data_IF_708143019124
#
_entry.id   IF_708143019124
#
_cell.length_a   1.000
_cell.length_b   1.000
_cell.length_c   1.000
_cell.angle_alpha   90.00
_cell.angle_beta   90.00
_cell.angle_gamma   90.00
#
_symmetry.space_group_name_H-M   'P 1'
#
loop_
_entity.id
_entity.type
_entity.pdbx_description
1 polymer ?
#
# COMPACT_ATOMS: atom_id res chain seq x y z
N UNK A 1 -4.67 -28.05 -35.07
CA UNK A 1 -3.71 -28.11 -33.89
C UNK A 1 -3.63 -26.76 -33.61
N UNK A 2 -3.34 -25.56 -34.82
CA UNK A 2 -3.34 -24.42 -33.86
C UNK A 2 -4.53 -23.53 -33.67
N UNK A 3 -5.87 -23.87 -33.76
CA UNK A 3 -7.08 -23.17 -32.97
C UNK A 3 -7.04 -23.39 -31.49
N UNK A 4 -6.45 -24.97 -30.96
CA UNK A 4 -6.69 -25.31 -30.05
C UNK A 4 -5.48 -24.12 -28.89
N UNK A 5 -4.46 -24.14 -29.62
CA UNK A 5 -2.96 -23.38 -28.76
C UNK A 5 -3.66 -21.65 -29.06
N UNK A 6 -4.45 -21.40 -29.87
CA UNK A 6 -4.60 -19.76 -29.98
C UNK A 6 -5.85 -19.81 -28.55
N UNK A 7 -6.94 -20.78 -28.60
CA UNK A 7 -7.72 -20.54 -27.31
C UNK A 7 -7.01 -20.40 -26.18
N UNK A 8 -6.07 -21.88 -26.27
CA UNK A 8 -5.45 -21.53 -24.74
C UNK A 8 -4.35 -20.66 -24.30
N UNK A 9 -3.62 -19.75 -25.13
CA UNK A 9 -3.10 -18.87 -25.04
C UNK A 9 -4.04 -17.12 -24.82
N UNK A 10 -5.43 -17.23 -25.25
CA UNK A 10 -6.10 -16.21 -25.25
C UNK A 10 -6.86 -16.45 -23.73
N UNK A 11 -7.27 -17.45 -23.21
CA UNK A 11 -7.31 -17.72 -21.86
C UNK A 11 -6.45 -17.36 -20.75
N UNK A 12 -5.15 -17.91 -21.20
CA UNK A 12 -4.22 -17.75 -20.08
C UNK A 12 -3.61 -15.80 -19.90
N UNK A 13 -3.75 -15.27 -21.38
CA UNK A 13 -4.36 -14.12 -21.09
C UNK A 13 -5.17 -13.21 -20.64
N UNK A 14 -6.30 -13.79 -20.48
CA UNK A 14 -7.86 -13.10 -20.14
C UNK A 14 -7.19 -13.56 -18.76
N UNK A 15 -7.23 -14.92 -17.73
CA UNK A 15 -6.52 -15.18 -16.60
C UNK A 15 -5.67 -14.42 -16.29
N UNK A 16 -4.16 -13.84 -17.02
CA UNK A 16 -3.35 -13.04 -16.34
C UNK A 16 -4.19 -11.79 -16.19
N UNK A 17 -4.80 -11.06 -16.81
CA UNK A 17 -5.72 -9.60 -16.37
C UNK A 17 -6.13 -9.79 -15.64
N UNK A 18 -7.07 -10.84 -15.63
CA UNK A 18 -8.03 -10.72 -14.01
C UNK A 18 -7.24 -11.11 -12.51
N UNK A 19 -5.82 -11.15 -12.83
CA UNK A 19 -5.27 -11.63 -11.63
C UNK A 19 -4.29 -10.71 -11.08
N UNK A 20 -4.17 -9.75 -12.17
CA UNK A 20 -3.65 -8.41 -11.48
C UNK A 20 -4.92 -7.50 -10.80
N UNK A 21 -4.31 -7.38 -9.58
CA UNK A 21 -5.61 -6.27 -8.30
C UNK A 21 -4.66 -5.17 -8.52
N UNK A 22 -5.76 -4.00 -7.80
CA UNK A 22 -5.90 -2.99 -7.68
C UNK A 22 -4.13 -2.56 -6.69
N UNK A 23 -2.94 -1.83 -7.06
CA UNK A 23 -1.98 -1.14 -6.52
C UNK A 23 -1.66 0.08 -6.53
N UNK A 24 -1.57 0.43 -5.43
CA UNK A 24 -1.44 1.48 -4.99
C UNK A 24 0.42 2.13 -5.37
N UNK A 25 0.20 3.38 -6.34
CA UNK A 25 1.45 3.70 -6.87
C UNK A 25 2.00 5.39 -5.27
N UNK A 26 3.25 4.85 -5.47
CA UNK A 26 4.07 6.18 -4.49
C UNK A 26 5.01 6.73 -5.24
N UNK A 27 5.17 7.80 -5.95
CA UNK A 27 6.61 7.79 -6.22
C UNK A 27 7.02 6.37 -7.36
N UNK A 28 7.98 6.01 -7.10
CA UNK A 28 8.99 4.79 -7.48
C UNK A 28 8.42 3.52 -6.87
N UNK A 29 7.56 3.63 -5.91
CA UNK A 29 7.40 2.23 -4.83
C UNK A 29 5.81 1.87 -5.12
N UNK A 30 5.20 0.76 -5.75
CA UNK A 30 4.19 -0.15 -5.44
C UNK A 30 3.71 -0.43 -4.82
N UNK A 31 2.66 -1.34 -3.64
CA UNK A 31 1.84 -2.15 -2.94
C UNK A 31 0.76 -2.32 -3.64
N UNK A 32 0.65 -3.47 -2.98
CA UNK A 32 -0.63 -4.28 -3.37
C UNK A 32 -1.73 -3.44 -2.37
N UNK A 33 -2.91 -3.53 -2.88
CA UNK A 33 -4.29 -2.60 -2.10
C UNK A 33 -4.39 -3.75 -0.83
N UNK A 34 -4.56 -4.93 -1.17
CA UNK A 34 -4.85 -5.60 0.01
C UNK A 34 -3.84 -5.29 1.30
N UNK A 35 -2.45 -5.25 0.94
CA UNK A 35 -1.25 -5.13 2.07
C UNK A 35 -1.92 -3.98 2.91
N UNK A 36 -1.95 -2.72 2.20
CA UNK A 36 -2.28 -1.49 2.41
C UNK A 36 -3.26 -1.81 3.54
N UNK A 37 -4.48 -2.47 3.04
CA UNK A 37 -5.78 -2.30 3.52
C UNK A 37 -5.35 -3.27 5.32
N UNK A 38 -4.27 -3.75 5.23
CA UNK A 38 -3.84 -4.92 6.49
C UNK A 38 -3.15 -3.17 7.60
N UNK A 39 -2.47 -2.18 6.98
CA UNK A 39 -2.70 -1.32 7.93
C UNK A 39 -3.65 -0.68 9.08
N UNK A 40 -4.49 -0.57 8.42
CA UNK A 40 -5.92 -0.35 9.29
C UNK A 40 -5.89 -1.01 10.45
N UNK A 41 -5.70 -2.80 10.59
CA UNK A 41 -5.94 -3.84 11.51
C UNK A 41 -4.58 -3.28 12.49
N UNK A 42 -3.73 -2.15 12.21
CA UNK A 42 -2.41 -2.65 13.12
C UNK A 42 -3.01 -1.50 13.64
N UNK A 43 -3.47 -0.81 13.61
CA UNK A 43 -3.64 0.88 14.32
C UNK A 43 -4.83 0.51 15.91
N UNK A 44 -5.24 -0.77 16.00
CA UNK A 44 -6.52 -1.02 16.93
C UNK A 44 -5.82 -1.21 17.68
N UNK A 45 -4.22 -0.69 17.95
CA UNK A 45 -3.02 -0.58 19.73
C UNK A 45 -3.73 0.64 20.29
N UNK A 46 -3.90 0.59 21.64
CA UNK A 46 -5.22 1.68 22.25
C UNK A 46 -4.10 3.04 21.60
N UNK A 47 -5.58 4.27 21.27
CA UNK A 47 -4.81 5.62 20.60
C UNK A 47 -4.32 6.16 21.90
N UNK A 48 -3.45 5.58 22.90
CA UNK A 48 -2.94 6.63 23.50
C UNK A 48 -1.51 7.30 23.07
N UNK A 49 -1.24 6.88 22.25
CA UNK A 49 0.37 7.57 21.36
C UNK A 49 -0.29 8.68 19.88
N UNK A 50 -1.56 8.25 19.23
CA UNK A 50 -1.93 8.91 18.48
C UNK A 50 -2.76 9.96 18.41
N UNK A 51 -2.73 10.91 19.52
CA UNK A 51 -3.17 12.09 19.34
C UNK A 51 -1.60 12.92 19.77
N UNK A 52 -1.48 13.17 18.06
CA UNK A 52 -0.20 13.99 17.68
C UNK A 52 -1.06 14.81 16.32
N UNK A 53 -2.06 15.19 16.44
CA UNK A 53 -2.43 16.64 15.66
C UNK A 53 -1.39 17.68 15.78
N UNK A 54 -0.55 17.60 16.68
CA UNK A 54 0.82 18.53 16.53
C UNK A 54 1.58 18.70 15.68
N UNK A 55 1.71 20.16 15.16
CA UNK A 55 2.87 20.82 14.39
C UNK A 55 3.99 20.05 13.72
N UNK A 56 4.04 20.27 12.88
CA UNK A 56 5.24 21.24 12.14
C UNK A 56 6.49 21.58 12.94
N UNK A 57 6.94 20.46 13.72
CA UNK A 57 8.31 21.15 14.73
C UNK A 57 9.62 20.54 14.15
N UNK A 58 10.67 21.11 13.29
CA UNK A 58 11.74 20.28 12.71
C UNK A 58 12.09 19.66 13.83
N UNK A 59 11.69 18.67 15.17
CA UNK A 59 12.93 18.12 15.74
C UNK A 59 13.60 16.87 14.38
N UNK A 60 15.25 17.38 14.81
CA UNK A 60 16.47 16.71 13.70
C UNK A 60 15.71 15.35 14.52
N UNK A 61 15.30 14.55 13.86
CA UNK A 61 15.19 12.92 13.62
C UNK A 61 16.03 12.44 12.68
N UNK A 62 16.51 11.67 13.80
CA UNK A 62 18.14 10.68 13.36
C UNK A 62 16.58 9.84 12.00
N UNK A 63 17.06 9.74 11.28
CA UNK A 63 16.47 9.03 10.00
C UNK A 63 16.11 7.43 10.89
N UNK A 64 15.36 7.26 11.11
CA UNK A 64 14.87 6.27 11.97
C UNK A 64 13.79 5.78 11.58
N UNK A 65 13.34 4.84 10.73
CA UNK A 65 12.11 4.20 10.30
C UNK A 65 11.14 4.31 11.40
N UNK A 66 9.67 4.54 10.93
CA UNK A 66 8.43 4.27 11.67
C UNK A 66 8.27 3.61 12.59
N UNK A 67 7.81 3.91 13.69
CA UNK A 67 7.45 2.92 14.57
C UNK A 67 6.69 1.88 14.39
N UNK A 68 5.75 2.18 13.22
CA UNK A 68 4.77 0.89 12.65
C UNK A 68 5.73 -0.17 12.15
N UNK A 69 7.12 -0.05 10.83
CA UNK A 69 7.68 -0.69 10.60
C UNK A 69 8.71 -1.48 11.25
N UNK A 70 8.49 -1.42 12.69
CA UNK A 70 8.76 -2.36 13.76
C UNK A 70 7.43 -3.24 14.24
N UNK A 71 6.52 -3.17 14.05
CA UNK A 71 4.90 -3.69 14.11
C UNK A 71 5.44 -5.03 13.45
N UNK A 72 5.29 -6.51 14.44
CA UNK A 72 5.39 -8.11 14.31
C UNK A 72 4.38 -8.10 12.78
N UNK A 73 3.39 -7.75 13.01
CA UNK A 73 2.41 -8.13 11.88
C UNK A 73 2.30 -6.76 10.65
N UNK A 74 3.00 -6.38 10.82
CA UNK A 74 3.34 -5.12 9.54
C UNK A 74 4.13 -5.86 8.68
N UNK A 75 2.62 -5.29 6.92
CA UNK A 75 3.07 -6.28 5.89
C UNK A 75 4.16 -6.18 5.40
N UNK A 76 4.77 -7.34 4.84
CA UNK A 76 6.11 -7.83 4.29
C UNK A 76 5.98 -7.07 2.91
N UNK A 77 4.79 -6.71 1.95
CA UNK A 77 5.01 -6.02 1.08
C UNK A 77 5.61 -4.17 0.69
N UNK A 78 4.68 -4.26 2.08
CA UNK A 78 5.15 -2.54 2.66
C UNK A 78 6.56 -2.49 2.91
N UNK A 79 7.07 -3.14 3.35
CA UNK A 79 8.85 -3.36 3.90
C UNK A 79 9.96 -2.73 3.66
N UNK A 80 9.70 -2.41 1.75
CA UNK A 80 10.54 -1.50 1.35
C UNK A 80 10.10 -0.09 1.62
N UNK A 81 9.25 0.34 2.00
CA UNK A 81 9.33 1.69 2.49
C UNK A 81 9.67 2.26 3.80
N UNK A 82 9.79 1.31 4.36
CA UNK A 82 10.36 1.45 5.43
C UNK A 82 12.12 1.80 5.94
N UNK A 83 12.33 1.73 4.58
CA UNK A 83 13.92 2.22 4.39
C UNK A 83 14.06 3.49 3.77
N UNK A 84 13.25 4.23 3.13
CA UNK A 84 13.24 5.24 2.33
C UNK A 84 12.92 6.44 3.62
N UNK A 85 13.76 7.74 3.65
CA UNK A 85 14.22 8.67 4.32
C UNK A 85 12.68 9.35 4.58
N UNK A 86 11.64 8.92 3.54
CA UNK A 86 10.17 9.92 3.96
C UNK A 86 9.30 8.98 4.04
N UNK A 87 9.74 7.35 4.76
CA UNK A 87 8.77 6.78 4.95
C UNK A 87 7.12 6.73 6.29
N UNK A 88 7.93 8.09 6.62
CA UNK A 88 6.54 8.20 7.89
C UNK A 88 5.13 8.94 6.87
N UNK A 89 5.82 10.03 5.77
CA UNK A 89 5.02 10.71 4.99
C UNK A 89 4.05 9.40 4.27
N UNK A 90 5.08 8.74 3.39
CA UNK A 90 4.34 7.77 2.49
C UNK A 90 3.45 6.87 3.67
N UNK A 91 3.85 6.78 4.47
CA UNK A 91 2.72 5.41 5.41
C UNK A 91 1.72 6.14 5.91
N UNK A 92 1.68 7.27 5.99
CA UNK A 92 0.51 8.29 6.82
C UNK A 92 -0.44 8.37 5.24
N UNK A 93 -0.03 8.94 4.16
CA UNK A 93 -0.90 8.78 2.70
C UNK A 93 -1.26 6.58 2.45
N UNK A 94 -0.74 6.19 2.77
CA UNK A 94 -0.97 4.57 2.77
C UNK A 94 -2.06 4.38 3.66
N UNK A 95 -2.19 5.03 5.07
CA UNK A 95 -3.11 4.67 6.04
C UNK A 95 -4.45 5.57 5.81
N UNK A 96 -4.21 6.63 4.95
CA UNK A 96 -5.70 7.17 5.23
C UNK A 96 -6.43 6.69 3.59
N UNK A 97 -5.27 6.12 2.87
CA UNK A 97 -5.91 5.10 1.94
C UNK A 97 -6.54 3.68 2.32
N UNK A 98 -5.72 2.82 3.32
CA UNK A 98 -6.16 1.92 4.03
C UNK A 98 -7.63 2.55 5.25
N UNK A 99 -7.89 3.28 5.42
CA UNK A 99 -9.06 3.96 6.11
C UNK A 99 -10.54 4.01 5.09
N UNK A 100 -10.14 4.42 3.82
CA UNK A 100 -11.01 3.87 2.83
C UNK A 100 -10.66 3.30 1.79
N UNK A 101 -10.75 2.16 1.53
CA UNK A 101 -9.74 1.56 -0.08
C UNK A 101 -10.92 1.24 -1.01
N UNK A 102 -12.19 1.65 -0.67
CA UNK A 102 -13.24 1.88 -2.44
C UNK A 102 -12.72 2.75 -3.48
N UNK A 103 -11.75 3.93 -2.74
CA UNK A 103 -11.35 4.83 -3.58
C UNK A 103 -10.22 4.37 -4.40
N UNK A 104 -9.74 3.25 -4.08
CA UNK A 104 -8.59 2.85 -5.05
C UNK A 104 -9.49 1.50 -5.43
N UNK A 105 -10.57 0.87 -5.09
CA UNK A 105 -11.48 -0.40 -5.92
C UNK A 105 -12.47 0.31 -7.16
N UNK A 106 -12.46 1.68 -7.03
CA UNK A 106 -13.35 2.25 -8.15
C UNK A 106 -12.00 3.43 -8.60
N UNK A 107 -10.78 2.98 -8.46
CA UNK A 107 -9.56 3.80 -9.16
C UNK A 107 -10.06 5.27 -9.38
N UNK A 108 -10.22 5.79 -8.17
CA UNK A 108 -10.63 7.31 -8.26
C UNK A 108 -9.48 8.17 -7.77
N UNK A 109 -8.52 7.59 -7.32
CA UNK A 109 -7.25 8.39 -6.99
C UNK A 109 -6.01 7.98 -8.36
N UNK A 110 -5.64 9.11 -8.75
CA UNK A 110 -4.48 8.77 -9.23
C UNK A 110 -3.19 7.55 -8.89
N UNK A 111 -3.19 7.52 -7.72
CA UNK A 111 -1.89 6.55 -7.15
C UNK A 111 -3.03 5.12 -6.91
N UNK A 112 -3.78 5.32 -7.88
CA UNK A 112 -4.36 3.36 -7.97
C UNK A 112 -4.34 3.22 -9.35
N UNK A 113 -3.37 2.16 -9.17
CA UNK A 113 -3.13 1.53 -10.50
C UNK A 113 -3.61 -0.14 -10.68
N UNK A 114 -3.72 -0.82 -12.23
CA UNK A 114 -4.30 -1.73 -11.96
C UNK A 114 -5.50 -1.84 -12.37
N UNK A 115 -6.32 -0.82 -12.31
CA UNK A 115 -7.29 -1.07 -13.32
C UNK A 115 -7.13 -0.31 -14.70
#
# INVERSE_FOLDING_TARGET
MNACLLSLLCLLGALAVLAEGVTVQDGDLSFPLESVKQLKDLQEVPESLLVSHKRFAPRLLVPAAPPLCRHPKFPEALRPLCKKPNAEEILQRLEAIAQDPNTCEICAYAACTGC
#
